data_IF_499948528261
#
_entry.id   IF_499948528261
#
_cell.length_a   1.000
_cell.length_b   1.000
_cell.length_c   1.000
_cell.angle_alpha   90.00
_cell.angle_beta   90.00
_cell.angle_gamma   90.00
#
_symmetry.space_group_name_H-M   'P 1'
#
loop_
_entity.id
_entity.type
_entity.pdbx_description
1 polymer ?
#
# COMPACT_ATOMS: atom_id res chain seq x y z
N UNK A 1 -1.63 -1.37 -12.61
CA UNK A 1 -2.39 -0.03 -11.40
C UNK A 1 -1.25 -0.73 -10.45
N UNK A 2 -1.29 0.82 -9.24
CA UNK A 2 -0.20 0.78 -8.39
C UNK A 2 -0.98 0.93 -6.75
N UNK A 3 -0.87 -0.19 -6.30
CA UNK A 3 -1.57 -0.18 -4.62
C UNK A 3 -0.62 0.43 -3.98
N UNK A 4 -0.38 1.73 -3.18
CA UNK A 4 0.60 2.16 -3.10
C UNK A 4 0.54 2.16 -1.50
N UNK A 5 1.50 2.07 -0.25
CA UNK A 5 1.79 1.49 0.78
C UNK A 5 2.10 3.27 1.55
N UNK A 6 1.58 2.97 2.59
CA UNK A 6 1.90 4.20 3.83
C UNK A 6 3.20 4.84 3.43
N UNK A 7 4.44 4.12 3.56
CA UNK A 7 5.71 4.48 3.45
C UNK A 7 6.09 5.69 2.29
N UNK A 8 4.99 5.61 1.32
CA UNK A 8 5.51 6.04 -0.15
C UNK A 8 4.85 7.40 -0.14
N UNK A 9 3.36 7.31 0.55
CA UNK A 9 2.35 8.97 0.92
C UNK A 9 3.17 9.39 1.97
N UNK A 10 3.68 9.29 2.92
CA UNK A 10 4.80 9.55 3.68
C UNK A 10 5.82 10.45 3.14
N UNK A 11 6.60 9.77 2.41
CA UNK A 11 7.32 10.60 1.66
C UNK A 11 7.24 11.79 0.50
N UNK A 12 6.02 11.23 -0.03
CA UNK A 12 5.46 12.17 -0.61
C UNK A 12 5.04 13.32 -0.24
N UNK A 13 4.90 13.04 1.21
CA UNK A 13 4.03 14.68 2.00
C UNK A 13 5.53 15.26 2.50
N UNK A 14 6.45 14.67 2.81
CA UNK A 14 7.50 15.17 3.30
C UNK A 14 8.37 15.71 2.09
N UNK A 15 8.55 15.56 0.93
CA UNK A 15 9.94 15.62 -0.12
C UNK A 15 9.63 15.65 -1.21
N UNK A 16 8.22 15.46 -1.27
CA UNK A 16 7.73 15.46 -3.03
C UNK A 16 8.28 13.87 -3.15
N UNK A 17 6.94 12.72 -3.93
CA UNK A 17 7.99 11.56 -4.79
C UNK A 17 7.27 11.54 -5.96
N UNK A 18 8.64 11.73 -6.83
CA UNK A 18 8.41 12.01 -8.34
C UNK A 18 7.29 10.79 -9.07
N UNK A 19 8.13 9.56 -8.83
CA UNK A 19 7.47 8.87 -9.20
C UNK A 19 5.81 8.30 -8.54
N UNK A 20 5.92 8.54 -7.69
CA UNK A 20 4.36 8.72 -7.53
C UNK A 20 3.27 9.63 -7.91
N UNK A 21 3.99 10.84 -8.21
CA UNK A 21 3.04 12.20 -8.52
C UNK A 21 2.88 11.32 -10.29
N UNK A 22 4.29 11.12 -10.80
CA UNK A 22 3.92 10.22 -11.98
C UNK A 22 2.78 9.46 -12.37
N UNK A 23 2.69 8.18 -11.46
CA UNK A 23 1.47 7.25 -11.09
C UNK A 23 -0.15 8.08 -10.80
N UNK A 24 0.01 8.84 -10.10
CA UNK A 24 -1.05 9.90 -9.63
C UNK A 24 -1.81 10.56 -11.04
N UNK A 25 -0.72 11.03 -11.87
CA UNK A 25 -1.36 11.84 -12.87
C UNK A 25 -1.24 10.62 -14.13
N UNK A 26 -1.15 9.30 -14.27
CA UNK A 26 -1.14 8.50 -14.84
C UNK A 26 -3.26 7.57 -14.46
N UNK A 27 -3.60 8.14 -13.39
CA UNK A 27 -4.63 8.00 -12.69
C UNK A 27 -4.38 5.70 -12.59
N UNK A 28 -3.14 5.87 -12.44
CA UNK A 28 -2.81 4.34 -12.22
C UNK A 28 -2.56 4.28 -10.55
N UNK A 29 -3.17 4.69 -9.36
CA UNK A 29 -2.74 4.62 -8.00
C UNK A 29 -4.60 4.41 -7.44
N UNK A 30 -3.65 2.77 -6.65
CA UNK A 30 -5.36 2.89 -6.02
C UNK A 30 -5.16 2.83 -4.41
N UNK A 31 -5.99 3.38 -3.68
CA UNK A 31 -6.19 4.08 -1.65
C UNK A 31 -6.78 2.41 -1.56
N UNK A 32 -6.13 1.94 -0.33
CA UNK A 32 -6.71 1.30 0.84
C UNK A 32 -6.91 1.69 2.02
N UNK A 33 -8.12 1.09 2.39
CA UNK A 33 -9.09 1.76 3.84
C UNK A 33 -7.93 2.04 5.12
N UNK A 34 -7.25 0.81 5.32
CA UNK A 34 -5.76 0.97 6.05
C UNK A 34 -4.79 1.68 5.87
N UNK A 35 -4.50 2.22 4.45
CA UNK A 35 -3.57 3.38 4.49
C UNK A 35 -4.22 4.73 4.53
N UNK A 36 -5.15 5.01 3.95
CA UNK A 36 -5.97 6.39 4.44
C UNK A 36 -6.51 6.25 5.76
N UNK A 37 -6.37 5.25 6.82
CA UNK A 37 -6.77 5.03 8.35
C UNK A 37 -5.16 5.60 8.86
N UNK A 38 -4.09 4.69 8.50
CA UNK A 38 -3.08 5.27 8.64
C UNK A 38 -2.65 7.18 8.50
N UNK A 39 -2.42 7.47 7.26
CA UNK A 39 -2.34 8.78 7.40
C UNK A 39 -3.16 9.54 8.23
N UNK A 40 -4.43 8.97 8.30
CA UNK A 40 -5.39 10.04 9.24
C UNK A 40 -4.78 10.19 10.35
N UNK A 41 -4.28 9.53 10.67
CA UNK A 41 -3.79 9.09 12.06
C UNK A 41 -2.70 10.09 12.57
N UNK A 42 -1.64 10.79 11.45
CA UNK A 42 -0.80 11.27 10.93
C UNK A 42 -0.83 12.77 11.28
N UNK A 43 -0.19 13.70 11.08
CA UNK A 43 0.26 15.38 11.16
C UNK A 43 0.43 15.76 9.74
N UNK A 44 -0.49 15.46 9.03
CA UNK A 44 -0.74 16.25 7.68
C UNK A 44 -0.97 17.90 7.58
N UNK A 45 0.08 17.87 7.02
CA UNK A 45 -0.40 19.49 6.45
C UNK A 45 -1.13 19.66 5.57
N UNK A 46 -2.33 20.94 6.15
CA UNK A 46 -3.31 20.54 5.58
C UNK A 46 -4.38 19.28 5.23
N UNK A 47 -4.52 18.83 6.70
CA UNK A 47 -4.98 17.65 6.63
C UNK A 47 -6.46 17.36 5.58
N UNK A 48 -7.10 18.15 6.32
CA UNK A 48 -8.36 18.07 5.72
C UNK A 48 -8.45 17.84 4.48
N UNK A 49 -8.15 18.85 3.52
CA UNK A 49 -8.07 19.15 2.09
C UNK A 49 -6.83 17.67 1.60
N UNK A 50 -5.69 17.00 2.00
CA UNK A 50 -5.53 15.91 1.34
C UNK A 50 -6.27 14.87 1.95
N UNK A 51 -7.02 14.77 2.94
CA UNK A 51 -7.44 13.62 3.57
C UNK A 51 -9.16 13.53 2.32
N UNK A 52 -9.59 14.60 2.16
CA UNK A 52 -10.76 14.99 0.97
C UNK A 52 -10.05 14.49 -0.62
N UNK A 53 -9.12 14.53 -0.66
CA UNK A 53 -8.85 14.52 -2.19
C UNK A 53 -7.95 13.21 -2.18
N UNK A 54 -7.61 12.67 -1.50
CA UNK A 54 -7.56 10.68 -0.98
C UNK A 54 -8.29 9.70 -1.39
N UNK A 55 -9.54 10.67 -0.50
CA UNK A 55 -11.05 9.83 -0.59
C UNK A 55 -11.21 9.56 -2.11
N UNK A 56 -10.93 10.78 -3.17
CA UNK A 56 -11.42 10.52 -4.47
C UNK A 56 -10.64 9.22 -5.46
N UNK A 57 -9.76 8.80 -4.82
CA UNK A 57 -8.79 7.39 -5.45
C UNK A 57 -9.63 6.65 -4.98
N UNK A 58 -9.44 5.48 -6.34
CA UNK A 58 -10.33 4.05 -6.61
C UNK A 58 -9.89 3.24 -5.43
N UNK A 59 -10.41 2.82 -5.17
CA UNK A 59 -10.26 1.31 -3.93
C UNK A 59 -9.49 0.15 -4.21
N UNK A 60 -8.41 -0.49 -3.85
CA UNK A 60 -8.50 -1.67 -3.73
C UNK A 60 -9.13 -2.95 -3.49
N UNK A 61 -9.80 -4.00 -3.95
CA UNK A 61 -10.56 -5.04 -3.08
C UNK A 61 -9.61 -5.10 -1.85
N UNK A 62 -10.23 -4.79 -1.11
CA UNK A 62 -10.21 -5.32 0.71
C UNK A 62 -10.36 -6.94 0.67
N UNK A 63 -9.32 -7.29 1.31
CA UNK A 63 -9.29 -8.95 1.88
C UNK A 63 -10.03 -8.98 3.04
N UNK A 64 -10.75 -10.25 3.28
CA UNK A 64 -11.30 -10.50 4.57
C UNK A 64 -10.38 -10.96 5.26
N UNK A 65 -10.57 -10.86 6.93
CA UNK A 65 -9.74 -11.67 7.99
C UNK A 65 -8.93 -12.86 7.74
N UNK A 66 -10.08 -13.89 7.28
CA UNK A 66 -9.84 -14.91 7.05
C UNK A 66 -8.84 -15.18 5.83
N UNK A 67 -9.01 -14.63 4.74
CA UNK A 67 -8.38 -14.51 3.69
C UNK A 67 -6.85 -14.01 3.76
N UNK A 68 -6.66 -13.18 4.56
CA UNK A 68 -5.07 -12.52 5.04
C UNK A 68 -4.68 -13.53 6.11
N UNK A 69 -5.50 -14.41 6.74
CA UNK A 69 -4.41 -15.26 7.63
C UNK A 69 -4.22 -16.76 6.97
N UNK A 70 -4.78 -17.05 5.89
CA UNK A 70 -4.87 -17.79 5.13
C UNK A 70 -3.64 -17.61 3.58
N UNK A 71 -3.47 -16.35 3.36
CA UNK A 71 -2.56 -16.08 2.65
C UNK A 71 -0.98 -16.04 3.62
N UNK A 72 -1.10 -15.81 4.80
CA UNK A 72 0.44 -15.69 5.58
C UNK A 72 0.35 -16.98 5.86
N UNK A 73 -0.20 -18.19 6.46
CA UNK A 73 0.08 -19.49 6.45
C UNK A 73 0.83 -19.68 4.59
N UNK A 74 0.38 -19.69 3.85
CA UNK A 74 0.19 -20.63 2.57
C UNK A 74 1.61 -19.95 1.86
N UNK A 75 1.74 -19.06 1.72
CA UNK A 75 2.74 -18.30 1.67
C UNK A 75 4.63 -17.84 2.62
N UNK A 76 3.88 -18.48 3.64
CA UNK A 76 4.87 -18.02 4.95
C UNK A 76 5.32 -17.06 5.38
N UNK A 77 4.33 -15.89 5.30
CA UNK A 77 4.66 -14.83 5.54
C UNK A 77 5.21 -14.39 6.41
N UNK A 78 4.50 -14.79 7.86
CA UNK A 78 5.22 -15.14 9.42
C UNK A 78 6.39 -14.92 9.17
N UNK A 79 6.98 -14.24 9.99
CA UNK A 79 8.33 -14.04 10.62
C UNK A 79 9.27 -13.43 9.72
N UNK A 80 8.72 -12.79 8.54
CA UNK A 80 9.17 -11.66 7.50
C UNK A 80 9.42 -10.70 7.68
N UNK A 81 9.24 -10.09 9.28
CA UNK A 81 9.38 -8.55 9.83
C UNK A 81 8.25 -7.68 9.16
N UNK A 82 6.75 -8.53 8.52
CA UNK A 82 5.64 -7.30 8.38
C UNK A 82 5.15 -7.13 9.03
N UNK A 83 3.69 -6.03 9.56
CA UNK A 83 2.84 -6.37 10.39
C UNK A 83 1.44 -6.56 9.58
N UNK A 84 0.32 -6.82 10.15
CA UNK A 84 -0.94 -7.12 9.82
C UNK A 84 -1.11 -6.28 8.77
N UNK A 85 -1.36 -4.98 8.97
CA UNK A 85 -1.64 -3.85 7.38
C UNK A 85 -1.19 -4.53 6.38
N UNK A 86 0.73 -4.61 6.42
CA UNK A 86 1.38 -5.16 5.19
C UNK A 86 0.68 -6.00 4.89
N UNK A 87 0.77 -7.05 5.62
CA UNK A 87 -0.22 -8.83 5.19
C UNK A 87 -1.60 -8.27 4.45
N UNK A 88 -2.15 -7.72 5.13
CA UNK A 88 -3.73 -7.13 4.25
C UNK A 88 -3.12 -6.39 3.00
N UNK A 89 -2.23 -5.14 2.65
CA UNK A 89 -2.21 -4.71 1.65
C UNK A 89 -1.48 -5.45 0.70
N UNK A 90 -0.97 -6.53 1.20
CA UNK A 90 -0.42 -7.29 0.22
C UNK A 90 -1.46 -9.06 -0.42
N UNK A 91 -2.23 -9.17 0.25
CA UNK A 91 -3.63 -9.92 -0.07
C UNK A 91 -4.91 -9.05 -0.79
N UNK A 92 -4.74 -7.58 -0.62
CA UNK A 92 -5.56 -6.99 -1.69
C UNK A 92 -4.59 -6.90 -3.07
N UNK A 93 -3.56 -6.43 -2.77
CA UNK A 93 -2.75 -6.00 -4.80
C UNK A 93 -3.32 -7.35 -5.34
N UNK A 94 -2.94 -8.91 -4.29
CA UNK A 94 -3.17 -9.76 -4.87
C UNK A 94 -4.64 -9.86 -5.30
N UNK A 95 -5.47 -10.38 -4.76
CA UNK A 95 -7.13 -9.77 -4.88
C UNK A 95 -7.38 -8.93 -6.11
N UNK A 96 -6.37 -7.56 -6.14
CA UNK A 96 -7.01 -6.59 -7.15
C UNK A 96 -5.87 -7.04 -8.70
N UNK A 97 -5.14 -7.64 -8.36
CA UNK A 97 -4.54 -7.88 -9.64
C UNK A 97 -3.24 -6.87 -10.22
N UNK A 98 -3.02 -6.36 -9.13
CA UNK A 98 -2.18 -5.02 -9.01
C UNK A 98 -0.86 -5.06 -8.70
N UNK A 99 0.37 -4.40 -8.46
CA UNK A 99 1.32 -4.16 -8.26
C UNK A 99 1.17 -3.17 -6.74
N UNK A 100 2.69 -3.40 -6.06
CA UNK A 100 2.41 -3.07 -4.61
C UNK A 100 3.37 -1.78 -4.77
N UNK A 101 3.05 -0.86 -4.48
CA UNK A 101 4.60 0.45 -4.22
C UNK A 101 4.94 0.15 -2.64
N UNK A 102 5.90 0.24 -2.65
CA UNK A 102 6.34 0.99 -0.92
C UNK A 102 8.08 1.01 -0.69
N UNK A 103 8.36 1.60 -0.15
CA UNK A 103 10.03 2.13 0.23
C UNK A 103 10.65 0.66 1.28
N UNK A 104 9.49 0.41 1.73
CA UNK A 104 9.98 -1.04 2.94
C UNK A 104 10.83 -2.33 2.24
N UNK A 105 11.72 -2.32 2.31
CA UNK A 105 12.61 -3.76 1.70
C UNK A 105 12.00 -4.76 1.84
N UNK A 106 11.88 -5.12 3.28
CA UNK A 106 10.75 -6.29 4.31
C UNK A 106 9.44 -6.40 3.41
N UNK A 107 9.08 -5.81 2.97
CA UNK A 107 7.29 -5.79 2.68
C UNK A 107 7.67 -6.10 0.91
N UNK A 108 8.63 -5.52 0.56
CA UNK A 108 8.89 -6.15 -0.99
C UNK A 108 9.23 -7.15 -0.89
N UNK A 109 10.29 -7.63 -0.20
CA UNK A 109 10.50 -9.24 -0.29
C UNK A 109 9.13 -10.48 0.53
N UNK A 110 8.16 -9.89 1.01
CA UNK A 110 7.13 -10.78 1.60
C UNK A 110 6.02 -10.38 0.56
N UNK A 111 5.82 -8.86 -0.33
CA UNK A 111 5.37 -9.28 -1.66
C UNK A 111 5.77 -10.58 -3.17
N UNK A 112 6.57 -10.64 -3.04
CA UNK A 112 7.73 -11.65 -4.40
C UNK A 112 7.30 -12.76 -3.72
N UNK A 113 7.27 -13.27 -2.06
CA UNK A 113 7.48 -14.78 -1.34
C UNK A 113 5.24 -14.72 -1.96
N UNK A 114 4.76 -13.87 -1.99
CA UNK A 114 3.39 -13.87 -2.26
C UNK A 114 2.57 -13.79 -3.81
N UNK A 115 3.83 -13.88 -4.47
CA UNK A 115 4.12 -13.55 -6.04
C UNK A 115 3.17 -11.97 -6.55
N UNK A 116 3.64 -10.91 -5.69
CA UNK A 116 2.83 -10.08 -6.36
C UNK A 116 4.03 -9.05 -6.48
N UNK A 117 3.94 -9.36 -7.52
CA UNK A 117 5.16 -7.12 -8.55
C UNK A 117 5.03 -5.70 -7.67
N UNK A 118 6.45 -6.00 -6.68
CA UNK A 118 6.52 -4.45 -6.01
C UNK A 118 7.33 -3.39 -6.31
N UNK A 119 7.38 -2.75 -6.61
CA UNK A 119 8.09 -1.58 -6.86
C UNK A 119 8.73 -0.84 -5.71
N UNK A 120 9.71 -0.39 -4.97
CA UNK A 120 10.47 0.03 -4.29
C UNK A 120 11.23 1.37 -4.59
N UNK A 121 11.81 1.81 -3.79
CA UNK A 121 13.38 2.64 -4.12
C UNK A 121 14.24 2.49 -5.23
N UNK A 122 14.35 2.92 -6.12
CA UNK A 122 15.62 2.41 -6.98
C UNK A 122 16.65 3.24 -6.43
#
# INVERSE_FOLDING_TARGET
MFLVDTSVWIDHFRSSNASLRDLLNEGIVLMHPFVMGELACGSLKNRKAVLANLQELPLAISAEHQEVMRLMEQRSLWSKGIGWIDAHLIASALLSGCRLYTLDGKMREAAASARVQARGAS
#
